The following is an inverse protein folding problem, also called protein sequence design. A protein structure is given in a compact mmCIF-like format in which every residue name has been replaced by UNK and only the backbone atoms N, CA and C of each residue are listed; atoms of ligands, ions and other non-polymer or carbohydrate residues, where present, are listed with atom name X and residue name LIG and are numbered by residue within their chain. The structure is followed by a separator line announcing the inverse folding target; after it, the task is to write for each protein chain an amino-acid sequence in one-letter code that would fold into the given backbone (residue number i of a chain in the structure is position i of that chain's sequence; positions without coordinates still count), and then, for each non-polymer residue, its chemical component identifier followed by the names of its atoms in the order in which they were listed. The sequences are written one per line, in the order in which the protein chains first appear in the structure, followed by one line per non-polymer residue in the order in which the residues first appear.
data_IF_826551120856
#
_entry.id   IF_826551120856
#
_cell.length_a   1.000
_cell.length_b   1.000
_cell.length_c   1.000
_cell.angle_alpha   90.00
_cell.angle_beta   90.00
_cell.angle_gamma   90.00
#
_symmetry.space_group_name_H-M   'P 1'
#
loop_
_entity.id
_entity.type
_entity.pdbx_description
1 polymer ?
#
# COMPACT_ATOMS: atom_id res chain seq x y z
N UNK A 1 2.41 -4.86 7.63
CA UNK A 1 2.89 -4.09 6.64
C UNK A 1 3.83 -4.71 5.95
N UNK A 2 4.46 -5.14 6.37
CA UNK A 2 6.08 -5.99 5.90
C UNK A 2 5.57 -7.51 4.43
N UNK A 3 4.49 -7.98 4.98
CA UNK A 3 4.32 -8.85 4.32
C UNK A 3 3.93 -8.37 2.33
N UNK A 4 2.88 -7.13 3.05
CA UNK A 4 1.89 -6.53 1.74
C UNK A 4 3.94 -6.01 1.09
N UNK A 5 4.89 -5.54 0.89
CA UNK A 5 6.11 -5.48 0.76
C UNK A 5 6.46 -6.11 0.21
N UNK A 6 6.74 -7.18 0.50
CA UNK A 6 7.54 -8.23 -0.26
C UNK A 6 6.66 -8.62 -0.71
N UNK A 7 5.38 -9.13 -0.46
CA UNK A 7 4.38 -9.40 -1.93
C UNK A 7 4.70 -8.68 -3.15
N UNK A 8 4.24 -6.99 -2.79
CA UNK A 8 4.97 -6.38 -4.12
C UNK A 8 6.07 -6.71 -4.69
N UNK A 9 7.18 -6.41 -3.91
CA UNK A 9 8.56 -6.67 -3.96
C UNK A 9 8.95 -8.00 -5.25
N UNK A 10 8.09 -8.77 -4.56
CA UNK A 10 7.97 -9.97 -5.46
C UNK A 10 7.26 -10.09 -7.03
N UNK A 11 5.93 -9.55 -6.97
CA UNK A 11 5.42 -9.59 -8.10
C UNK A 11 5.29 -8.73 -8.71
N UNK A 12 6.27 -7.32 -8.55
CA UNK A 12 6.83 -6.07 -9.32
C UNK A 12 8.02 -5.68 -9.10
N UNK A 13 8.79 -6.67 -9.45
CA UNK A 13 10.25 -6.69 -9.83
C UNK A 13 10.59 -5.66 -11.16
N UNK A 14 10.00 -5.57 -12.18
CA UNK A 14 10.48 -5.20 -13.17
C UNK A 14 9.99 -3.33 -13.18
N UNK A 15 8.64 -3.12 -12.63
CA UNK A 15 8.53 -1.65 -12.35
C UNK A 15 9.63 -0.91 -11.52
N UNK A 16 9.62 -1.81 -10.45
CA UNK A 16 10.86 -1.24 -8.90
C UNK A 16 12.40 -0.58 -9.71
N UNK A 17 12.36 -2.11 -10.45
CA UNK A 17 13.60 -2.05 -10.98
C UNK A 17 13.79 -0.58 -11.85
N UNK A 18 12.45 0.16 -12.91
CA UNK A 18 12.62 0.66 -13.60
C UNK A 18 12.60 1.58 -12.80
N UNK A 19 11.72 1.88 -11.53
CA UNK A 19 11.70 2.81 -10.89
C UNK A 19 12.81 4.02 -10.35
N UNK A 20 13.63 2.70 -9.63
CA UNK A 20 15.06 2.79 -9.07
C UNK A 20 15.96 3.19 -10.44
N UNK A 21 16.38 2.55 -11.11
CA UNK A 21 17.10 3.35 -12.61
C UNK A 21 16.93 4.57 -12.45
N UNK A 22 15.50 4.82 -12.21
CA UNK A 22 15.18 6.70 -12.80
C UNK A 22 15.82 7.67 -11.71
N UNK A 23 15.16 7.38 -10.38
CA UNK A 23 15.92 7.91 -9.36
C UNK A 23 17.47 7.57 -9.08
N UNK A 24 18.11 7.12 -9.71
CA UNK A 24 19.78 7.11 -9.67
C UNK A 24 20.03 7.83 -10.77
N UNK A 25 19.17 8.14 -11.49
CA UNK A 25 19.71 9.50 -12.73
C UNK A 25 19.08 10.79 -12.91
N UNK A 26 18.23 10.41 -11.24
CA UNK A 26 17.35 11.94 -10.95
C UNK A 26 17.47 12.33 -9.47
N UNK A 27 18.36 12.13 -8.96
CA UNK A 27 18.15 12.30 -8.11
C UNK A 27 18.06 12.97 -6.93
N UNK A 28 17.81 14.25 -7.24
CA UNK A 28 16.99 15.63 -6.48
C UNK A 28 16.09 15.80 -7.79
N UNK A 29 15.50 15.71 -9.04
CA UNK A 29 14.16 15.79 -9.08
C UNK A 29 13.29 14.18 -9.37
N UNK A 30 13.47 13.06 -9.38
CA UNK A 30 12.87 12.17 -9.52
C UNK A 30 11.15 12.19 -9.02
N UNK A 31 10.60 13.01 -8.22
CA UNK A 31 9.09 13.20 -7.57
C UNK A 31 8.71 13.80 -9.16
N UNK A 32 9.40 14.28 -9.79
CA UNK A 32 8.85 14.67 -11.29
C UNK A 32 9.05 14.04 -12.50
N UNK A 33 10.54 13.65 -12.56
CA UNK A 33 11.23 13.35 -13.83
C UNK A 33 10.73 11.33 -14.10
N UNK A 34 10.47 10.82 -12.98
CA UNK A 34 9.96 9.35 -12.76
C UNK A 34 8.71 9.25 -12.50
N UNK A 35 7.52 10.36 -12.74
CA UNK A 35 6.51 10.28 -12.53
C UNK A 35 6.08 9.14 -12.95
N UNK A 36 6.29 8.78 -14.54
CA UNK A 36 5.95 7.43 -14.98
C UNK A 36 5.93 6.05 -14.24
N UNK A 37 7.17 6.05 -14.05
CA UNK A 37 7.91 5.24 -13.38
C UNK A 37 6.93 4.68 -11.77
N UNK A 38 6.82 5.61 -11.45
CA UNK A 38 6.45 5.36 -9.96
C UNK A 38 4.49 5.26 -10.11
N UNK A 39 4.34 5.62 -11.13
CA UNK A 39 2.81 5.20 -11.57
C UNK A 39 2.61 3.93 -11.95
N UNK A 40 3.41 3.13 -12.68
CA UNK A 40 4.09 2.08 -12.86
C UNK A 40 3.72 1.19 -11.62
N UNK A 41 4.91 1.80 -10.89
CA UNK A 41 4.88 0.97 -9.93
C UNK A 41 3.77 0.48 -8.89
N UNK A 42 3.14 2.19 -8.78
CA UNK A 42 1.64 1.67 -8.15
C UNK A 42 0.49 1.11 -8.55
N UNK A 43 0.63 1.22 -10.22
CA UNK A 43 -0.55 0.09 -10.75
C UNK A 43 -0.07 -1.50 -10.35
N UNK A 44 0.93 -1.98 -11.07
CA UNK A 44 1.59 -3.20 -10.52
C UNK A 44 0.96 -3.15 -8.93
N UNK A 45 1.55 -2.35 -7.40
CA UNK A 45 1.02 -2.91 -6.55
C UNK A 45 -0.14 -3.10 -6.06
N UNK A 46 -1.52 -2.14 -7.06
CA UNK A 46 -2.84 -2.34 -6.40
C UNK A 46 -3.28 -3.50 -7.34
N UNK A 47 -2.69 -3.40 -8.63
CA UNK A 47 -3.46 -5.19 -9.21
C UNK A 47 -2.94 -6.27 -8.71
N UNK A 48 -1.89 -6.23 -7.74
CA UNK A 48 -1.09 -7.96 -6.85
C UNK A 48 -1.32 -7.82 -5.75
N UNK A 49 -1.76 -6.79 -5.10
CA UNK A 49 -2.01 -6.87 -3.69
C UNK A 49 -3.32 -6.38 -3.42
N UNK A 50 -4.26 -6.91 -2.77
CA UNK A 50 -5.68 -6.87 -2.51
C UNK A 50 -5.54 -5.75 -1.36
N UNK A 51 -4.98 -6.00 -0.30
CA UNK A 51 -4.68 -5.27 1.05
C UNK A 51 -4.28 -3.48 0.50
N UNK A 52 -3.26 -3.41 -0.32
CA UNK A 52 -2.77 -2.30 -0.92
C UNK A 52 -3.59 -1.72 -1.63
N UNK A 53 -4.15 -2.55 -2.38
CA UNK A 53 -5.89 -1.46 -3.34
C UNK A 53 -6.73 -1.13 -1.95
N UNK A 54 -7.29 -1.70 -1.14
CA UNK A 54 -8.10 -1.20 0.00
C UNK A 54 -7.46 -0.27 1.06
N UNK A 55 -6.41 -0.29 1.23
CA UNK A 55 -5.39 0.52 1.74
C UNK A 55 -5.29 1.89 0.89
N UNK A 56 -5.10 2.08 -0.25
CA UNK A 56 -5.06 3.37 -1.39
C UNK A 56 -6.45 3.76 -1.42
N UNK A 57 -7.32 2.85 -1.54
CA UNK A 57 -9.13 3.33 -1.98
C UNK A 57 -9.25 3.90 0.22
N UNK A 58 -9.07 3.39 0.65
CA UNK A 58 -10.13 4.31 1.96
C UNK A 58 -9.20 5.13 2.61
N UNK A 59 -7.68 5.23 2.74
CA UNK A 59 -6.76 5.75 3.11
C UNK A 59 -5.84 7.29 2.15
N UNK A 60 -7.13 7.36 1.38
CA UNK A 60 -6.44 8.39 0.18
C UNK A 60 -6.64 10.15 0.96
N UNK A 61 -6.91 10.27 1.55
CA UNK A 61 -7.01 11.53 2.49
C UNK A 61 -5.96 11.48 3.18
N UNK A 62 -5.73 11.07 4.00
CA UNK A 62 -4.45 10.69 4.77
C UNK A 62 -3.09 10.82 3.87
N UNK A 63 -2.90 9.75 2.89
CA UNK A 63 -2.11 9.75 1.38
C UNK A 63 -1.76 10.92 1.40
N UNK A 64 -2.39 11.66 0.63
CA UNK A 64 -2.73 12.95 0.03
C UNK A 64 -1.86 13.86 1.23
N UNK A 65 -2.47 14.14 2.49
CA UNK A 65 -1.88 14.76 3.47
C UNK A 65 -0.59 14.23 4.05
N UNK A 66 -0.18 12.94 4.26
CA UNK A 66 1.53 13.19 4.74
C UNK A 66 2.25 13.49 3.12
N UNK A 67 1.75 13.20 2.17
CA UNK A 67 2.27 13.31 0.74
C UNK A 67 2.64 14.71 0.39
N UNK A 68 1.24 15.67 0.59
CA UNK A 68 1.73 16.92 0.69
C UNK A 68 2.58 18.00 1.89
N UNK A 69 3.03 17.53 2.94
CA UNK A 69 3.85 17.11 4.46
C UNK A 69 5.20 17.01 3.41
N UNK A 70 5.20 16.08 3.36
CA UNK A 70 6.70 15.78 2.65
C UNK A 70 7.11 16.51 1.24
N UNK A 71 6.49 16.98 0.60
CA UNK A 71 6.96 17.67 -0.83
C UNK A 71 7.11 18.96 0.19
N UNK A 72 6.07 19.55 0.82
CA UNK A 72 6.39 21.06 1.88
C UNK A 72 7.92 20.70 2.71
N UNK A 73 8.29 19.70 3.31
CA UNK A 73 9.42 19.38 4.36
C UNK A 73 10.38 18.76 3.77
N UNK A 74 10.84 19.00 2.59
CA UNK A 74 11.67 17.92 2.10
C UNK A 74 12.85 17.77 2.71
N UNK A 75 13.26 18.38 3.45
CA UNK A 75 15.11 18.33 4.57
C UNK A 75 14.56 17.92 5.98
N UNK A 76 13.64 17.79 6.07
CA UNK A 76 13.33 16.95 7.95
C UNK A 76 11.75 16.72 7.72
N UNK A 77 11.37 15.78 6.84
CA UNK A 77 9.87 15.49 6.86
C UNK A 77 9.70 14.72 7.71
N UNK A 78 10.96 13.89 8.69
CA UNK A 78 10.33 13.28 9.81
C UNK A 78 9.84 13.71 11.10
N UNK A 79 10.54 14.89 11.27
CA UNK A 79 9.81 15.54 12.63
C UNK A 79 8.89 16.29 12.37
N UNK A 80 8.75 16.88 10.78
CA UNK A 80 7.78 17.75 10.27
C UNK A 80 6.27 17.25 10.05
N UNK A 81 6.19 16.19 9.67
CA UNK A 81 5.05 15.16 8.84
C UNK A 81 4.18 14.08 9.75
N UNK A 82 4.89 13.95 10.70
CA UNK A 82 4.75 12.58 12.33
C UNK A 82 3.15 12.74 12.47
N UNK A 83 2.46 14.13 12.29
CA UNK A 83 0.76 13.39 12.45
C UNK A 83 0.40 13.04 11.52
N UNK A 84 0.67 13.70 9.68
CA UNK A 84 0.19 13.13 9.01
C UNK A 84 0.68 11.53 8.39
N UNK A 85 1.52 11.27 9.17
CA UNK A 85 2.58 9.96 8.90
C UNK A 85 1.42 9.13 10.17
N UNK A 86 0.98 9.25 10.82
CA UNK A 86 0.67 8.87 11.90
C UNK A 86 -0.95 8.87 11.45
N UNK A 87 -1.36 9.39 10.91
CA UNK A 87 -2.61 9.49 10.59
C UNK A 87 -3.11 8.36 9.53
N UNK A 88 -2.18 8.43 8.49
CA UNK A 88 -2.04 7.75 7.41
C UNK A 88 -1.79 5.90 7.67
N UNK A 89 -0.95 5.89 8.79
CA UNK A 89 -0.21 5.03 9.65
C UNK A 89 -1.58 4.24 10.22
N UNK A 90 -2.04 4.53 11.42
CA UNK A 90 -3.79 4.29 11.78
C UNK A 90 -4.94 4.24 10.76
N UNK A 91 -4.86 4.50 9.56
CA UNK A 91 -6.03 4.17 8.67
C UNK A 91 -5.78 2.52 8.13
N UNK A 92 -4.36 2.82 7.87
CA UNK A 92 -3.38 1.24 7.11
C UNK A 92 -3.79 0.25 8.06
N UNK A 93 -3.80 0.28 9.62
CA UNK A 93 -3.68 -0.71 10.32
C UNK A 93 -5.36 -1.21 10.72
N UNK A 94 -6.28 -0.42 10.39
CA UNK A 94 -7.38 -0.45 10.59
C UNK A 94 -8.07 -1.11 9.27
N UNK A 95 -7.91 -0.70 8.04
CA UNK A 95 -8.07 -1.40 7.16
C UNK A 95 -7.71 -3.21 7.23
N UNK A 96 -6.39 -3.04 7.10
CA UNK A 96 -5.24 -4.67 7.64
C UNK A 96 -6.46 -5.01 8.74
N UNK A 97 -7.01 -5.02 9.35
CA UNK A 97 -7.03 -5.44 10.70
C UNK A 97 -8.76 -6.02 10.47
N UNK A 98 -9.57 -4.85 9.67
CA UNK A 98 -11.06 -5.29 8.82
C UNK A 98 -10.49 -6.54 7.76
N UNK A 99 -9.39 -6.27 6.79
CA UNK A 99 -9.30 -7.21 5.56
C UNK A 99 -9.39 -8.96 6.16
N UNK A 100 -8.05 -8.68 7.36
CA UNK A 100 -7.87 -9.43 8.03
C UNK A 100 -9.12 -10.38 8.59
N UNK A 101 -10.26 -9.73 9.39
CA UNK A 101 -10.90 -9.97 9.87
C UNK A 101 -12.26 -11.24 9.23
N UNK A 102 -12.36 -9.99 8.03
CA UNK A 102 -13.39 -10.67 7.04
C UNK A 102 -12.86 -11.90 6.20
N UNK A 103 -11.56 -11.92 5.83
CA UNK A 103 -10.94 -13.18 5.33
C UNK A 103 -10.92 -14.49 6.63
N UNK A 104 -10.85 -14.16 7.82
CA UNK A 104 -11.67 -15.42 9.06
C UNK A 104 -13.02 -15.69 8.69
N UNK A 105 -13.80 -14.77 8.73
CA UNK A 105 -15.48 -15.00 8.61
C UNK A 105 -15.46 -15.86 7.65
N UNK A 106 -15.41 -15.48 6.15
CA UNK A 106 -15.33 -16.15 5.15
C UNK A 106 -14.50 -17.75 5.24
N UNK A 107 -13.51 -18.51 6.26
CA UNK A 107 -13.37 -19.38 6.13
C UNK A 107 -14.41 -20.06 6.96
N UNK A 108 -14.93 -19.40 8.17
CA UNK A 108 -15.46 -20.22 9.44
C UNK A 108 -16.91 -20.43 8.21
N UNK A 109 -17.37 -19.40 7.32
CA UNK A 109 -18.95 -20.09 6.56
C UNK A 109 -18.56 -21.29 5.65
N UNK A 110 -16.98 -20.91 4.93
CA UNK A 110 -16.69 -22.16 4.25
C UNK A 110 -16.77 -23.29 4.42
N UNK A 111 -16.43 -23.36 5.93
CA UNK A 111 -16.04 -24.53 6.81
C UNK A 111 -17.81 -25.15 7.38
N UNK A 112 -18.69 -24.24 7.52
CA UNK A 112 -19.62 -24.78 8.04
C UNK A 112 -20.81 -25.05 6.84
N UNK A 113 -20.45 -24.32 6.00
CA UNK A 113 -21.36 -24.89 4.68
C UNK A 113 -20.59 -26.39 3.71
N UNK A 114 -19.51 -26.83 4.41
CA UNK A 114 -18.94 -27.90 4.10
C UNK A 114 -19.61 -29.03 5.08
N UNK A 115 -19.57 -28.77 6.37
CA UNK A 115 -19.85 -29.41 7.36
C UNK A 115 -21.63 -30.01 6.97
N UNK A 116 -22.32 -28.57 6.84
CA UNK A 116 -24.29 -28.91 6.17
C UNK A 116 -24.11 -29.96 4.96
N UNK A 117 -22.88 -29.79 4.11
CA UNK A 117 -23.31 -30.78 2.87
C UNK A 117 -23.01 -32.60 3.41
N UNK A 118 -22.07 -32.41 4.45
CA UNK A 118 -21.71 -33.55 4.58
C UNK A 118 -22.99 -34.98 5.71
N UNK A 119 -24.15 -34.06 6.07
CA UNK A 119 -25.31 -34.41 6.98
C UNK A 119 -26.19 -34.29 6.40
N UNK A 120 -26.47 -33.88 4.75
CA UNK A 120 -27.86 -34.17 3.71
C UNK A 120 -26.98 -35.01 3.03
#
# INVERSE_FOLDING_TARGET
MESVINEVAEKCKKQLKAFAKCVDKHPSTYDCDCKKQKEAVQKCSEENSRLLKLINKHCKQQSVAYDNCVSNNKLNPESKCLEQFRALYLCSQVIQEGARTGDRLRKIERRNNRLNKTKA
#
